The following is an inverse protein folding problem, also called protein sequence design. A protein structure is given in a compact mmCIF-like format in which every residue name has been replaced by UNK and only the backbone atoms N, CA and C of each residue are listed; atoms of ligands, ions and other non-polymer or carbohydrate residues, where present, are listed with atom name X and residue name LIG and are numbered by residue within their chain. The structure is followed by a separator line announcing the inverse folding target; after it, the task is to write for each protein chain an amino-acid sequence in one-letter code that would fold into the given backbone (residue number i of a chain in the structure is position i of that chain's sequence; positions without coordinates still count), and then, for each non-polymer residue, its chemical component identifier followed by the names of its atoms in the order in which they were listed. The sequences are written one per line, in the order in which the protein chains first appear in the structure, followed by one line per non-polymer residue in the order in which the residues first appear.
data_IF_656853586137
#
_entry.id   IF_656853586137
#
_cell.length_a   1.000
_cell.length_b   1.000
_cell.length_c   1.000
_cell.angle_alpha   90.00
_cell.angle_beta   90.00
_cell.angle_gamma   90.00
#
_symmetry.space_group_name_H-M   'P 1'
#
loop_
_entity.id
_entity.type
_entity.pdbx_description
1 polymer ?
#
# COMPACT_ATOMS: atom_id res chain seq x y z
N UNK A 1 -9.25 -4.81 17.55
CA UNK A 1 -8.75 -5.29 16.18
C UNK A 1 -9.78 -5.99 15.68
N UNK A 2 -10.00 -6.05 14.52
CA UNK A 2 -10.64 -7.11 14.06
C UNK A 2 -9.97 -7.92 13.09
N UNK A 3 -10.19 -9.38 14.25
CA UNK A 3 -10.07 -10.41 14.38
C UNK A 3 -10.76 -10.80 13.55
N UNK A 4 -9.83 -11.21 11.76
CA UNK A 4 -10.86 -12.08 10.98
C UNK A 4 -9.70 -13.69 10.58
N UNK A 5 -10.38 -14.37 10.36
CA UNK A 5 -9.63 -15.43 9.86
C UNK A 5 -8.98 -15.71 8.83
N UNK A 6 -7.94 -16.09 8.44
CA UNK A 6 -7.00 -16.32 7.54
C UNK A 6 -7.93 -16.32 5.78
N UNK A 7 -8.91 -17.30 5.77
CA UNK A 7 -9.85 -17.79 4.99
C UNK A 7 -10.94 -16.91 4.69
N UNK A 8 -11.27 -15.70 5.31
CA UNK A 8 -12.29 -14.63 5.21
C UNK A 8 -11.36 -13.63 4.24
N UNK A 9 -10.04 -13.80 4.63
CA UNK A 9 -9.43 -12.45 3.98
C UNK A 9 -8.92 -13.29 2.94
N UNK A 10 -8.89 -13.86 2.91
CA UNK A 10 -8.23 -14.82 1.34
C UNK A 10 -9.55 -14.63 0.35
N UNK A 11 -10.71 -14.78 0.98
CA UNK A 11 -12.09 -15.11 0.21
C UNK A 11 -12.14 -13.67 -0.40
N UNK A 12 -12.34 -13.02 0.70
CA UNK A 12 -12.44 -10.90 0.45
C UNK A 12 -12.00 -10.85 -0.37
N UNK A 13 -10.39 -10.87 -0.87
CA UNK A 13 -9.25 -10.48 -1.36
C UNK A 13 -9.69 -10.94 -2.89
N UNK A 14 -9.77 -12.06 -3.01
CA UNK A 14 -9.43 -13.18 -4.28
C UNK A 14 -11.30 -12.82 -5.13
N UNK A 15 -12.23 -12.23 -4.60
CA UNK A 15 -13.45 -11.83 -5.20
C UNK A 15 -13.14 -10.52 -5.41
N UNK A 16 -12.85 -9.68 -4.60
CA UNK A 16 -12.40 -8.14 -5.44
C UNK A 16 -11.52 -8.56 -6.22
N UNK A 17 -10.21 -8.98 -6.42
CA UNK A 17 -10.09 -9.52 -7.65
C UNK A 17 -10.20 -9.96 -8.87
N UNK A 18 -11.09 -10.80 -8.67
CA UNK A 18 -12.69 -11.19 -10.14
C UNK A 18 -13.05 -10.48 -10.28
N UNK A 19 -13.45 -9.31 -9.19
CA UNK A 19 -14.71 -8.43 -9.74
C UNK A 19 -13.79 -6.85 -10.37
N UNK A 20 -12.36 -7.12 -10.23
CA UNK A 20 -12.06 -6.17 -11.01
C UNK A 20 -11.43 -6.53 -12.13
N UNK A 21 -11.18 -8.09 -12.42
CA UNK A 21 -10.21 -8.54 -13.20
C UNK A 21 -10.85 -8.27 -14.88
N UNK A 22 -12.60 -8.19 -15.10
CA UNK A 22 -13.08 -7.65 -16.46
C UNK A 22 -13.20 -5.75 -16.63
N UNK A 23 -12.13 -5.25 -15.60
CA UNK A 23 -11.72 -4.13 -16.35
C UNK A 23 -10.23 -3.73 -16.44
N UNK A 24 -9.49 -4.49 -15.77
CA UNK A 24 -8.10 -4.61 -15.63
C UNK A 24 -7.57 -6.45 -15.38
N UNK A 25 -6.84 -7.14 -16.45
CA UNK A 25 -6.30 -8.24 -16.13
C UNK A 25 -5.30 -8.93 -14.95
N UNK A 26 -4.68 -7.55 -14.94
CA UNK A 26 -4.07 -7.25 -13.77
C UNK A 26 -3.59 -6.51 -12.67
N UNK A 27 -4.82 -7.16 -11.67
CA UNK A 27 -4.96 -7.12 -10.45
C UNK A 27 -3.98 -7.93 -10.04
N UNK A 28 -2.75 -6.83 -9.31
CA UNK A 28 -1.42 -7.27 -8.51
C UNK A 28 -1.07 -6.25 -7.73
N UNK A 29 -1.91 -5.46 -7.34
CA UNK A 29 -1.52 -5.17 -6.26
C UNK A 29 -2.76 -4.61 -5.15
N UNK A 30 -2.33 -4.81 -3.84
CA UNK A 30 -3.29 -4.15 -2.22
C UNK A 30 -3.47 -2.92 -1.91
N UNK A 31 -4.31 -2.21 -1.64
CA UNK A 31 -4.07 -1.72 -0.62
C UNK A 31 -4.78 -1.84 0.41
N UNK A 32 -4.31 -2.08 1.62
CA UNK A 32 -5.00 -2.72 3.05
C UNK A 32 -5.87 -1.43 3.43
N UNK A 33 -7.17 -1.75 3.97
CA UNK A 33 -8.63 -0.96 4.88
C UNK A 33 -7.43 -0.19 5.59
N UNK A 34 -7.23 1.35 6.00
CA UNK A 34 -6.63 2.06 7.23
C UNK A 34 -5.26 2.05 6.91
N UNK A 35 -4.41 1.01 6.13
CA UNK A 35 -3.38 -0.06 6.77
C UNK A 35 -3.14 -0.78 7.11
N UNK A 36 -4.05 -1.27 8.24
CA UNK A 36 -3.88 -2.49 9.09
C UNK A 36 -3.34 -3.56 8.25
N UNK A 37 -3.05 -4.27 8.65
CA UNK A 37 -2.51 -5.96 8.32
C UNK A 37 -1.78 -6.18 9.82
N UNK A 38 -1.39 -7.49 9.37
CA UNK A 38 -1.22 -8.75 10.18
C UNK A 38 -0.40 -9.93 9.68
N UNK A 39 0.18 -10.93 10.23
CA UNK A 39 0.46 -12.01 9.27
C UNK A 39 -0.38 -12.69 8.73
N UNK A 40 -2.01 -12.46 9.22
CA UNK A 40 -2.85 -13.43 8.23
C UNK A 40 -3.19 -12.91 7.34
N UNK A 41 -3.06 -11.13 7.00
CA UNK A 41 -3.71 -10.30 5.80
C UNK A 41 -2.68 -10.65 4.88
N UNK A 42 -0.84 -10.51 5.17
CA UNK A 42 -0.02 -10.61 4.24
C UNK A 42 0.01 -11.83 3.84
N UNK A 43 -0.48 -13.40 4.38
CA UNK A 43 -0.69 -14.33 3.64
C UNK A 43 -1.69 -14.27 3.20
N UNK A 44 -2.77 -14.10 3.05
CA UNK A 44 -3.76 -14.21 2.65
C UNK A 44 -4.27 -13.20 1.35
N UNK A 45 -3.18 -11.89 0.86
CA UNK A 45 -2.56 -11.55 0.31
C UNK A 45 -2.11 -12.05 -0.80
N UNK A 46 -0.89 -12.92 -0.23
CA UNK A 46 -0.34 -13.85 -0.91
C UNK A 46 -1.01 -14.97 -1.88
N UNK A 47 -1.81 -15.58 -1.30
CA UNK A 47 -2.68 -16.86 -1.63
C UNK A 47 -3.57 -16.58 -2.57
N UNK A 48 -4.30 -15.47 -2.90
CA UNK A 48 -5.26 -14.19 -3.48
C UNK A 48 -4.39 -13.89 -4.52
N UNK A 49 -3.33 -14.03 -4.92
CA UNK A 49 -2.22 -14.24 -6.09
C UNK A 49 -2.22 -12.65 -6.22
N UNK A 50 -1.86 -11.26 -5.18
CA UNK A 50 -1.17 -10.25 -5.46
C UNK A 50 -0.03 -10.35 -4.97
N UNK A 51 1.01 -9.04 -5.71
CA UNK A 51 2.32 -9.04 -5.52
C UNK A 51 2.88 -8.23 -4.61
N UNK A 52 2.12 -6.92 -4.70
CA UNK A 52 2.64 -5.95 -3.50
C UNK A 52 1.25 -5.59 -3.04
N UNK A 53 1.57 -4.96 -1.68
CA UNK A 53 0.72 -4.34 -1.03
C UNK A 53 0.89 -3.18 -0.13
N UNK A 54 0.17 -2.03 -0.23
CA UNK A 54 0.52 -0.60 0.21
C UNK A 54 0.03 -0.67 1.77
N UNK A 55 0.82 -0.37 2.74
CA UNK A 55 -0.06 0.18 4.10
C UNK A 55 -0.05 1.90 3.82
N UNK A 56 -0.49 2.34 5.23
CA UNK A 56 -0.34 3.64 5.57
C UNK A 56 0.59 3.81 6.40
N UNK A 57 1.54 3.07 6.55
CA UNK A 57 3.47 3.83 7.44
C UNK A 57 3.49 4.92 6.24
N UNK A 58 3.84 5.57 6.80
CA UNK A 58 4.76 7.09 6.25
C UNK A 58 5.88 6.66 6.23
N UNK A 59 7.07 7.01 4.75
CA UNK A 59 8.11 6.61 4.17
C UNK A 59 8.01 6.35 2.77
N UNK A 60 9.27 6.41 2.18
CA UNK A 60 9.90 6.01 1.34
C UNK A 60 9.91 4.41 1.36
N UNK A 61 9.73 3.52 0.51
CA UNK A 61 10.26 2.26 -0.20
C UNK A 61 11.45 2.34 -0.53
N UNK A 62 12.24 1.45 -0.26
CA UNK A 62 13.68 1.25 -0.80
C UNK A 62 13.59 -0.13 -0.92
N UNK A 63 14.78 -0.61 -2.16
CA UNK A 63 14.74 -1.88 -2.84
C UNK A 63 15.22 -2.67 -1.45
N UNK A 64 14.74 -3.93 -1.62
CA UNK A 64 14.94 -4.38 -0.04
C UNK A 64 13.68 -4.54 0.70
N UNK A 65 12.79 -3.79 0.81
CA UNK A 65 11.76 -3.78 1.77
C UNK A 65 10.92 -4.79 1.29
N UNK A 66 10.12 -5.26 2.39
CA UNK A 66 8.63 -6.45 2.14
C UNK A 66 7.46 -5.56 1.03
N UNK A 67 6.89 -6.21 -0.30
CA UNK A 67 6.66 -6.57 -0.67
C UNK A 67 5.27 -6.14 -0.80
N UNK A 68 4.63 -6.71 0.66
CA UNK A 68 3.87 -6.94 1.15
C UNK A 68 2.94 -6.15 2.33
N UNK A 69 4.49 -4.99 2.73
CA UNK A 69 4.16 -3.60 3.52
C UNK A 69 4.69 -2.29 3.09
N UNK A 70 4.68 -2.07 2.16
CA UNK A 70 5.24 -0.98 1.10
C UNK A 70 4.62 0.33 1.87
N UNK A 71 5.72 1.51 2.55
CA UNK A 71 5.28 2.80 2.78
C UNK A 71 4.62 3.43 1.83
N UNK A 72 4.14 4.46 2.25
CA UNK A 72 3.36 5.56 1.67
C UNK A 72 3.95 6.76 2.23
N UNK A 73 3.95 7.95 0.98
CA UNK A 73 4.14 8.99 1.43
C UNK A 73 2.49 9.82 1.64
N UNK A 74 2.49 10.58 2.61
CA UNK A 74 1.33 11.78 3.43
C UNK A 74 1.49 12.73 2.37
N UNK A 75 0.42 12.82 1.42
CA UNK A 75 0.02 14.30 1.00
C UNK A 75 -1.26 14.47 1.92
N UNK A 76 -1.38 15.61 2.60
CA UNK A 76 -2.09 16.05 3.11
C UNK A 76 -2.63 17.63 2.59
N UNK A 77 -4.11 18.17 2.64
CA UNK A 77 -4.51 19.41 2.35
C UNK A 77 -3.97 20.47 2.54
N UNK A 78 -3.17 20.91 3.92
CA UNK A 78 -2.29 21.76 4.53
C UNK A 78 -0.93 21.87 3.11
N UNK A 79 -0.66 20.94 2.51
CA UNK A 79 0.86 20.80 2.27
C UNK A 79 1.11 21.92 0.87
N UNK A 80 2.01 22.73 0.67
CA UNK A 80 1.86 23.09 -0.42
C UNK A 80 2.75 22.23 -1.58
N UNK A 81 2.43 23.09 -2.89
CA UNK A 81 2.71 22.32 -3.85
C UNK A 81 4.36 22.31 -3.52
N UNK A 82 5.02 22.72 -2.98
CA UNK A 82 6.81 22.77 -3.02
C UNK A 82 6.72 21.01 -1.55
N UNK A 83 5.90 21.56 -1.09
CA UNK A 83 6.57 20.30 0.07
C UNK A 83 5.87 19.36 -0.72
N UNK A 84 4.96 18.91 -1.49
CA UNK A 84 4.95 17.84 -1.77
C UNK A 84 5.66 17.56 -3.32
N UNK A 85 5.97 18.26 -3.80
CA UNK A 85 7.24 17.73 -4.51
C UNK A 85 8.25 17.49 -4.10
N UNK A 86 9.29 17.87 -2.97
CA UNK A 86 10.24 17.82 -1.93
C UNK A 86 9.32 16.20 -1.39
N UNK A 87 8.46 16.00 -1.45
CA UNK A 87 8.09 14.75 -0.31
C UNK A 87 8.09 13.51 -1.83
N UNK A 88 8.02 13.69 -2.99
CA UNK A 88 7.60 12.63 -3.56
C UNK A 88 9.50 12.66 -4.60
N UNK A 89 10.00 13.99 -4.23
CA UNK A 89 11.34 13.54 -4.67
C UNK A 89 12.30 12.87 -4.48
N UNK A 90 12.85 11.99 -5.45
CA UNK A 90 14.06 11.09 -5.08
C UNK A 90 15.34 11.50 -4.39
N UNK A 91 16.03 12.70 -4.38
CA UNK A 91 17.01 13.33 -3.96
C UNK A 91 16.26 14.49 -2.92
N UNK A 92 16.22 14.77 -2.13
CA UNK A 92 16.31 15.72 -0.81
C UNK A 92 16.15 16.99 -1.96
N UNK A 93 15.25 17.63 -1.69
CA UNK A 93 15.54 19.21 -2.42
C UNK A 93 16.17 20.32 -1.68
N UNK A 94 17.41 20.81 -2.02
CA UNK A 94 17.74 22.12 -1.26
C UNK A 94 16.82 22.80 -0.25
N UNK A 95 16.97 22.20 0.76
CA UNK A 95 16.02 23.15 1.87
C UNK A 95 16.67 24.43 1.79
N UNK A 96 16.36 25.22 1.23
CA UNK A 96 16.19 26.41 1.58
C UNK A 96 15.49 26.87 2.86
N UNK A 97 15.96 26.91 4.43
CA UNK A 97 15.50 27.70 5.45
C UNK A 97 15.57 28.91 5.09
N UNK A 98 14.26 29.84 5.36
CA UNK A 98 14.17 31.36 5.73
C UNK A 98 14.55 31.54 6.73
#
# INVERSE_FOLDING_TARGET
MLSRSLHNIEFDFERSRRALSQFNPHVLYLSYPFGGYNQRAIQAAQDAGFRMAVTTVQGKVKPGDNPYTLKRLYILRTDSIQTMADRIANKPGTVVVQ
#
